data_IF_776847272169
#
_entry.id   IF_776847272169
#
_cell.length_a   1.000
_cell.length_b   1.000
_cell.length_c   1.000
_cell.angle_alpha   90.00
_cell.angle_beta   90.00
_cell.angle_gamma   90.00
#
_symmetry.space_group_name_H-M   'P 1'
#
loop_
_entity.id
_entity.type
_entity.pdbx_description
1 polymer ?
#
# COMPACT_ATOMS: atom_id res chain seq x y z
N UNK A 1 -19.52 18.89 24.73
CA UNK A 1 -19.88 17.81 23.92
C UNK A 1 -19.01 17.63 22.57
N UNK A 2 -17.22 17.67 23.12
CA UNK A 2 -16.51 17.19 22.50
C UNK A 2 -15.91 15.84 23.11
N UNK A 3 -16.03 15.47 24.09
CA UNK A 3 -15.81 14.08 24.18
C UNK A 3 -15.80 12.87 23.84
N UNK A 4 -16.60 13.10 22.90
CA UNK A 4 -16.87 11.12 22.18
C UNK A 4 -16.05 11.24 20.86
N UNK A 5 -15.61 12.72 20.04
CA UNK A 5 -15.62 12.71 19.12
C UNK A 5 -13.55 12.63 18.85
N UNK A 6 -12.89 12.21 19.89
CA UNK A 6 -11.56 11.81 19.89
C UNK A 6 -11.11 10.40 20.34
N UNK A 7 -12.06 9.73 20.50
CA UNK A 7 -12.44 8.17 20.45
C UNK A 7 -12.10 7.25 19.66
N UNK A 8 -12.52 8.07 18.55
CA UNK A 8 -13.08 7.53 16.94
C UNK A 8 -11.89 7.48 15.69
N UNK A 9 -11.04 7.94 16.05
CA UNK A 9 -9.89 8.28 15.72
C UNK A 9 -8.87 7.07 15.96
N UNK A 10 -8.30 6.89 17.17
CA UNK A 10 -7.40 5.68 17.60
C UNK A 10 -8.09 4.14 17.81
N UNK A 11 -9.22 3.97 16.96
CA UNK A 11 -9.27 2.37 17.02
C UNK A 11 -7.72 1.89 16.36
N UNK A 12 -7.45 0.64 17.10
CA UNK A 12 -6.31 0.16 16.78
C UNK A 12 -6.68 -0.87 15.49
N UNK A 13 -7.07 -0.80 14.47
CA UNK A 13 -7.63 -1.22 13.18
C UNK A 13 -7.68 -0.36 12.10
N UNK A 14 -7.08 0.65 12.23
CA UNK A 14 -6.80 1.57 10.86
C UNK A 14 -6.80 0.44 10.04
N UNK A 15 -6.82 1.04 8.67
CA UNK A 15 -6.79 0.21 7.48
C UNK A 15 -5.38 -0.42 7.14
N UNK A 16 -4.80 -1.48 7.16
CA UNK A 16 -3.45 -1.72 7.01
C UNK A 16 -3.18 -1.43 5.72
N UNK A 17 -2.25 -1.02 5.52
CA UNK A 17 -1.52 -1.02 4.56
C UNK A 17 0.06 -1.15 4.45
N UNK A 18 0.07 -1.63 2.68
CA UNK A 18 1.30 -2.56 2.72
C UNK A 18 1.92 -1.87 1.65
N UNK A 19 3.34 -1.43 1.89
CA UNK A 19 4.59 -1.32 0.82
C UNK A 19 4.42 -2.37 -0.12
N UNK A 20 4.02 -1.92 -1.23
CA UNK A 20 4.69 -2.94 -2.33
C UNK A 20 5.51 -2.36 -3.44
N UNK A 21 7.03 -2.95 -3.43
CA UNK A 21 8.07 -2.89 -4.01
C UNK A 21 8.22 -3.83 -5.35
N UNK A 22 8.28 -3.23 -6.42
CA UNK A 22 8.13 -4.09 -7.60
C UNK A 22 9.72 -3.57 -8.41
N UNK A 23 10.32 -4.37 -8.85
CA UNK A 23 11.29 -4.27 -9.90
C UNK A 23 10.45 -4.31 -11.46
N UNK A 24 10.75 -3.28 -12.04
CA UNK A 24 10.35 -3.21 -13.45
C UNK A 24 11.94 -3.06 -14.60
N UNK A 25 11.82 -3.65 -15.38
CA UNK A 25 12.73 -3.41 -16.16
C UNK A 25 12.87 -2.45 -16.83
N UNK A 26 13.66 -1.65 -17.02
CA UNK A 26 13.75 0.12 -18.23
C UNK A 26 13.94 -0.78 -19.23
N UNK A 27 13.58 0.07 -20.60
CA UNK A 27 14.11 0.54 -21.66
C UNK A 27 15.80 0.48 -22.14
N UNK A 28 16.58 0.47 -21.07
CA UNK A 28 18.06 -0.06 -21.28
C UNK A 28 18.89 -1.15 -20.86
N UNK A 29 17.49 -2.07 -20.19
CA UNK A 29 18.08 -3.12 -19.56
C UNK A 29 18.22 -3.52 -17.74
N UNK A 30 17.85 -1.92 -17.61
CA UNK A 30 18.78 -2.04 -15.67
C UNK A 30 17.02 -2.25 -14.99
N UNK A 31 17.03 -2.21 -13.81
CA UNK A 31 15.89 -2.88 -13.25
C UNK A 31 15.75 -1.67 -12.19
N UNK A 32 14.56 -0.75 -12.35
CA UNK A 32 14.25 0.19 -11.36
C UNK A 32 12.96 -0.27 -10.89
N UNK A 33 12.90 0.26 -9.19
CA UNK A 33 12.35 0.03 -8.05
C UNK A 33 11.53 0.78 -8.53
N UNK A 34 9.45 0.55 -8.24
CA UNK A 34 8.64 1.46 -8.13
C UNK A 34 8.14 0.88 -6.88
N UNK A 35 7.34 2.14 -5.97
CA UNK A 35 6.68 1.85 -4.67
C UNK A 35 5.34 2.18 -4.62
N UNK A 36 4.55 1.70 -3.85
CA UNK A 36 3.25 1.81 -4.08
C UNK A 36 2.43 1.53 -2.76
N UNK A 37 1.70 2.21 -2.10
CA UNK A 37 1.14 2.02 -1.13
C UNK A 37 0.09 1.32 -1.42
N UNK A 38 -0.43 0.11 -0.90
CA UNK A 38 -1.49 -0.30 -1.37
C UNK A 38 -2.21 -0.81 0.08
N UNK A 39 -3.91 -1.18 0.25
CA UNK A 39 -4.55 -1.92 1.44
C UNK A 39 -3.99 -3.52 1.07
N UNK A 40 -4.09 -3.61 2.32
CA UNK A 40 -3.26 -5.07 2.49
C UNK A 40 -4.28 -6.29 1.58
N UNK A 41 -5.91 -6.09 1.23
CA UNK A 41 -6.74 -6.98 0.56
C UNK A 41 -6.02 -6.86 -0.75
N UNK A 42 -5.39 -5.51 -1.22
CA UNK A 42 -5.28 -5.55 -2.26
C UNK A 42 -4.18 -6.17 -2.93
N UNK A 43 -2.87 -5.98 -1.70
CA UNK A 43 -1.89 -6.61 -2.48
C UNK A 43 -1.42 -7.36 -3.60
N UNK A 44 -2.46 -8.89 -3.25
CA UNK A 44 -2.46 -9.83 -4.15
C UNK A 44 -2.31 -9.68 -5.49
N UNK A 45 -3.36 -8.58 -5.93
CA UNK A 45 -4.32 -8.35 -6.87
C UNK A 45 -3.14 -7.60 -7.84
N UNK A 46 -2.40 -6.38 -6.45
CA UNK A 46 -1.20 -5.60 -7.52
C UNK A 46 -0.18 -6.48 -8.27
N UNK A 47 0.07 -7.37 -7.05
CA UNK A 47 1.10 -8.40 -7.44
C UNK A 47 0.78 -9.04 -8.57
N UNK A 48 -0.22 -9.27 -8.91
CA UNK A 48 -0.49 -10.40 -9.85
C UNK A 48 -0.62 -9.84 -11.24
N UNK A 49 -1.10 -8.64 -11.08
CA UNK A 49 -1.06 -8.21 -12.07
C UNK A 49 0.13 -7.84 -13.11
N UNK A 50 0.48 -8.66 -14.18
CA UNK A 50 1.80 -8.73 -15.05
C UNK A 50 1.16 -7.44 -15.95
N UNK A 51 2.31 -6.69 -15.62
CA UNK A 51 2.63 -5.33 -16.80
C UNK A 51 3.49 -5.68 -18.02
#
# INVERSE_FOLDING_TARGET
>A
MAKKVVATLKQPGGAKFAKVIRAVKTENGNYAYREEMVPEGEVKNVLAKKN
#
